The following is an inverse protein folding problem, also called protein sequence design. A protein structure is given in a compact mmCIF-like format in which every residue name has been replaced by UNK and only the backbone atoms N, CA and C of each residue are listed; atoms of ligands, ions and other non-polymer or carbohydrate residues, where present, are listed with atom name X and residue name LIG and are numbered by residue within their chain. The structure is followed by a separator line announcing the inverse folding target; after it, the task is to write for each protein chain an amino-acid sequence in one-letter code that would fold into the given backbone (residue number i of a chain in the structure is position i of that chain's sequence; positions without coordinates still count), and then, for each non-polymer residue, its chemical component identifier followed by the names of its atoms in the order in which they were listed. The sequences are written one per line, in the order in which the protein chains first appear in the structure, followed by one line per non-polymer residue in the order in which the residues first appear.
data_IF_462597180734
#
_entry.id   IF_462597180734
#
_cell.length_a   1.000
_cell.length_b   1.000
_cell.length_c   1.000
_cell.angle_alpha   90.00
_cell.angle_beta   90.00
_cell.angle_gamma   90.00
#
_symmetry.space_group_name_H-M   'P 1'
#
loop_
_entity.id
_entity.type
_entity.pdbx_description
1 polymer ?
#
# COMPACT_ATOMS: atom_id res chain seq x y z
N UNK A 1 -18.78 -7.63 8.50
CA UNK A 1 -18.24 -8.57 9.84
C UNK A 1 -18.89 -7.77 10.67
N UNK A 2 -19.29 -7.61 11.68
CA UNK A 2 -19.40 -6.75 12.92
C UNK A 2 -18.89 -7.13 13.77
N UNK A 3 -17.67 -6.17 13.70
CA UNK A 3 -16.68 -6.00 14.94
C UNK A 3 -17.15 -6.03 15.95
N UNK A 4 -17.89 -6.54 17.47
CA UNK A 4 -18.08 -6.35 18.62
C UNK A 4 -16.46 -5.76 19.37
N UNK A 5 -16.08 -4.78 19.03
CA UNK A 5 -14.78 -4.19 19.77
C UNK A 5 -15.37 -3.30 20.43
N UNK A 6 -15.15 -3.27 21.47
CA UNK A 6 -15.28 -1.95 22.73
C UNK A 6 -14.34 -1.16 22.31
N UNK A 7 -14.41 -0.34 20.99
CA UNK A 7 -13.18 0.95 21.21
C UNK A 7 -13.00 1.67 22.78
N UNK A 8 -12.40 1.68 23.57
CA UNK A 8 -12.43 2.28 25.16
C UNK A 8 -11.78 3.58 24.72
N UNK A 9 -11.91 4.35 23.59
CA UNK A 9 -11.47 5.73 22.79
C UNK A 9 -12.65 6.95 23.09
N UNK A 10 -13.65 6.71 24.16
CA UNK A 10 -14.28 7.79 24.06
C UNK A 10 -15.35 8.00 23.39
N UNK A 11 -15.79 7.41 22.41
CA UNK A 11 -16.80 7.39 21.53
C UNK A 11 -17.85 6.90 21.92
N UNK A 12 -19.12 7.66 21.95
CA UNK A 12 -20.34 7.06 22.07
C UNK A 12 -20.62 6.00 21.66
N UNK A 13 -20.95 4.88 22.33
CA UNK A 13 -21.71 3.59 22.01
C UNK A 13 -22.72 3.97 20.57
N UNK A 14 -23.46 4.71 20.53
CA UNK A 14 -24.01 5.15 19.39
C UNK A 14 -23.34 5.14 18.06
N UNK A 15 -22.45 5.36 18.03
CA UNK A 15 -20.84 5.36 17.04
C UNK A 15 -20.65 4.04 16.47
N UNK A 16 -20.87 2.66 16.84
CA UNK A 16 -20.37 1.52 16.62
C UNK A 16 -20.86 1.07 15.42
N UNK A 17 -21.67 1.61 14.53
CA UNK A 17 -21.58 1.01 12.98
C UNK A 17 -21.25 1.70 11.95
N UNK A 18 -20.54 3.03 12.69
CA UNK A 18 -19.51 3.70 11.52
C UNK A 18 -18.12 3.60 11.64
N UNK A 19 -17.53 3.68 10.62
CA UNK A 19 -15.98 3.54 10.08
C UNK A 19 -15.60 4.50 10.87
N UNK A 20 -14.73 3.98 11.98
CA UNK A 20 -13.49 4.97 12.55
C UNK A 20 -12.42 4.62 11.84
N UNK A 21 -11.50 5.72 11.75
CA UNK A 21 -10.11 5.80 11.17
C UNK A 21 -9.43 7.43 11.75
N UNK A 22 -8.36 7.31 12.43
CA UNK A 22 -7.77 8.15 13.31
C UNK A 22 -6.73 7.94 11.86
N UNK A 23 -6.54 9.42 10.81
CA UNK A 23 -6.00 9.44 10.00
C UNK A 23 -4.60 10.10 10.56
N UNK A 24 -3.85 10.47 10.96
CA UNK A 24 -2.47 10.31 11.59
C UNK A 24 -2.03 9.08 12.03
N UNK A 25 -2.52 8.60 12.73
CA UNK A 25 -1.74 7.91 13.30
C UNK A 25 -2.00 6.68 12.08
N UNK A 26 -2.78 6.67 11.28
CA UNK A 26 -3.09 5.79 9.96
C UNK A 26 -1.45 6.32 9.31
N UNK A 27 -1.49 7.62 8.68
CA UNK A 27 -0.55 8.29 8.62
C UNK A 27 1.22 7.60 8.71
N UNK A 28 1.16 7.83 10.31
CA UNK A 28 2.43 7.75 10.73
C UNK A 28 2.86 5.87 10.48
N UNK A 29 1.56 4.99 10.50
CA UNK A 29 2.10 3.83 10.49
C UNK A 29 2.27 3.74 8.98
N UNK A 30 1.53 3.90 7.79
CA UNK A 30 1.81 3.19 6.89
C UNK A 30 3.23 4.06 6.20
N UNK A 31 3.70 5.49 6.65
CA UNK A 31 4.76 6.11 5.72
C UNK A 31 5.85 4.70 6.42
N UNK A 32 5.88 3.85 7.68
CA UNK A 32 7.20 3.24 7.55
C UNK A 32 6.39 1.57 7.17
N UNK A 33 5.33 1.38 7.06
CA UNK A 33 4.97 0.01 7.01
C UNK A 33 5.46 -0.40 5.05
N UNK A 34 5.05 0.67 4.83
CA UNK A 34 5.10 0.50 3.61
C UNK A 34 6.65 -0.23 2.52
N UNK A 35 8.01 0.85 3.43
CA UNK A 35 9.34 0.25 3.43
C UNK A 35 9.26 -1.04 4.03
N UNK A 36 8.78 -0.76 5.09
CA UNK A 36 9.32 -1.67 5.85
C UNK A 36 9.05 -3.23 4.95
N UNK A 37 7.79 -3.44 4.84
CA UNK A 37 6.85 -4.56 3.65
C UNK A 37 8.09 -5.07 2.76
N UNK A 38 8.03 -3.85 2.10
CA UNK A 38 8.59 -4.19 0.49
C UNK A 38 10.33 -4.84 0.81
N UNK A 39 11.21 -4.29 2.35
CA UNK A 39 12.45 -4.57 2.67
C UNK A 39 12.26 -5.93 2.79
N UNK A 40 11.56 -6.07 3.73
CA UNK A 40 11.56 -7.58 4.21
C UNK A 40 11.03 -8.77 3.30
N UNK A 41 9.99 -7.91 2.45
CA UNK A 41 9.96 -9.27 1.30
C UNK A 41 11.12 -9.55 0.09
N UNK A 42 11.78 -8.21 0.13
CA UNK A 42 13.42 -8.46 -0.47
C UNK A 42 14.56 -9.41 0.36
N UNK A 43 14.48 -9.41 1.77
CA UNK A 43 15.85 -9.73 2.41
C UNK A 43 15.22 -11.29 2.49
N UNK A 44 14.33 -11.82 2.28
CA UNK A 44 13.73 -12.79 2.35
C UNK A 44 13.90 -13.68 0.86
N UNK A 45 14.50 -13.31 0.06
CA UNK A 45 14.19 -13.71 -1.09
C UNK A 45 16.12 -13.21 -1.97
N UNK A 46 17.08 -12.57 -1.04
CA UNK A 46 18.29 -12.13 -1.65
C UNK A 46 17.75 -10.98 -2.30
N UNK A 47 17.33 -9.71 -2.55
CA UNK A 47 16.96 -9.25 -3.87
C UNK A 47 17.26 -8.13 -3.12
N UNK A 48 17.82 -6.91 -4.04
CA UNK A 48 17.59 -5.86 -3.97
C UNK A 48 16.81 -4.96 -4.92
N UNK A 49 15.50 -4.21 -3.75
CA UNK A 49 14.60 -3.19 -3.90
C UNK A 49 15.06 -2.42 -5.18
N UNK A 50 16.10 -1.90 -5.86
CA UNK A 50 16.46 -1.00 -6.72
C UNK A 50 16.31 -1.85 -8.22
N UNK A 51 16.59 -3.06 -8.25
CA UNK A 51 16.04 -3.69 -9.28
C UNK A 51 14.40 -3.83 -9.74
N UNK A 52 13.50 -3.49 -8.77
CA UNK A 52 11.76 -3.51 -9.28
C UNK A 52 12.02 -2.53 -10.35
N UNK A 53 11.61 -3.12 -11.34
CA UNK A 53 10.97 -2.00 -12.25
C UNK A 53 9.62 -1.45 -12.02
N UNK A 54 8.80 -1.99 -11.42
CA UNK A 54 7.58 -1.23 -10.71
C UNK A 54 6.88 -1.35 -9.89
N UNK A 55 6.85 -0.40 -9.05
CA UNK A 55 6.37 -0.92 -7.34
C UNK A 55 4.59 -0.10 -7.52
N UNK A 56 3.84 -1.07 -7.45
CA UNK A 56 2.06 -0.61 -6.57
C UNK A 56 1.61 -0.98 -6.28
N UNK A 57 1.70 0.38 -4.51
CA UNK A 57 0.71 0.43 -3.50
C UNK A 57 -0.20 0.32 -3.72
N UNK A 58 -1.23 0.28 -2.03
CA UNK A 58 -2.24 0.34 -1.44
C UNK A 58 -2.19 2.03 -2.20
N UNK A 59 -3.63 2.36 -2.69
CA UNK A 59 -3.78 3.67 -2.77
C UNK A 59 -4.81 4.67 -1.88
N UNK A 60 -4.17 4.60 -1.08
CA UNK A 60 -4.79 5.09 0.26
C UNK A 60 -4.57 6.87 0.15
N UNK A 61 -3.55 7.31 -0.02
CA UNK A 61 -2.83 8.72 -0.29
C UNK A 61 -1.54 8.60 -0.79
N UNK A 62 -1.62 9.75 -1.66
CA UNK A 62 -0.65 10.16 -2.49
C UNK A 62 0.85 10.32 -1.74
N UNK A 63 0.91 11.08 -0.61
CA UNK A 63 1.63 11.78 0.27
C UNK A 63 2.39 10.26 1.22
N UNK A 64 1.73 9.36 1.61
CA UNK A 64 2.06 8.13 2.28
C UNK A 64 3.13 7.67 0.85
N UNK A 65 2.77 7.64 -0.26
CA UNK A 65 3.69 7.05 -1.15
C UNK A 65 4.62 7.98 -1.48
N UNK A 66 4.86 9.05 -1.40
CA UNK A 66 5.97 9.82 -2.16
C UNK A 66 6.94 9.67 -0.78
N UNK A 67 6.53 9.60 0.79
CA UNK A 67 7.07 9.33 1.61
C UNK A 67 7.54 7.90 1.89
N UNK A 68 6.83 7.03 1.15
CA UNK A 68 7.56 5.94 1.37
C UNK A 68 8.50 5.37 -0.08
N UNK A 69 8.61 6.35 -0.76
CA UNK A 69 9.84 5.97 -2.19
C UNK A 69 10.68 6.76 -1.52
N UNK A 70 10.73 8.03 -1.05
CA UNK A 70 11.73 8.52 -0.40
C UNK A 70 12.28 7.73 0.44
N UNK A 71 11.91 7.84 1.62
CA UNK A 71 12.34 6.50 2.43
C UNK A 71 13.00 5.22 1.95
N UNK A 72 12.48 4.62 1.34
CA UNK A 72 13.20 3.38 0.10
C UNK A 72 14.45 3.98 -0.46
N UNK A 73 14.69 5.04 -0.85
CA UNK A 73 15.69 5.64 -1.97
C UNK A 73 15.34 5.27 -3.18
N UNK A 74 13.74 4.87 -3.62
CA UNK A 74 13.33 4.52 -5.32
C UNK A 74 12.91 6.13 -6.07
N UNK A 75 13.10 6.06 -7.25
CA UNK A 75 12.26 7.06 -7.79
C UNK A 75 10.52 7.19 -7.77
N UNK A 76 10.11 8.05 -7.63
CA UNK A 76 8.91 8.18 -7.84
C UNK A 76 8.23 7.88 -9.13
N UNK A 77 8.97 7.72 -10.00
CA UNK A 77 8.53 7.13 -11.78
C UNK A 77 8.22 5.24 -11.69
N UNK A 78 8.85 4.76 -10.78
CA UNK A 78 9.00 3.61 -10.13
C UNK A 78 7.25 3.26 -9.69
N UNK A 79 6.94 4.36 -9.20
CA UNK A 79 5.32 3.70 -8.76
C UNK A 79 4.58 3.96 -9.32
N UNK A 80 3.49 2.95 -9.71
CA UNK A 80 1.81 2.95 -10.27
C UNK A 80 1.00 3.95 -9.33
N UNK A 81 0.73 4.75 -9.64
CA UNK A 81 -0.49 5.81 -9.02
C UNK A 81 -1.51 5.80 -10.36
N UNK A 82 -2.81 5.78 -9.30
CA UNK A 82 -4.08 5.92 -9.54
C UNK A 82 -5.18 6.47 -9.13
N UNK A 83 -5.03 6.99 -8.36
CA UNK A 83 -5.65 7.76 -6.99
C UNK A 83 -6.69 8.46 -7.31
N UNK A 84 -6.16 9.67 -8.05
CA UNK A 84 -6.67 10.59 -8.91
C UNK A 84 -7.51 10.16 -9.35
N UNK A 85 -7.98 9.27 -10.56
CA UNK A 85 -8.88 8.29 -11.00
C UNK A 85 -10.15 7.62 -10.28
N UNK A 86 -9.54 7.07 -9.57
CA UNK A 86 -10.24 5.85 -8.57
C UNK A 86 -10.81 6.05 -7.18
N UNK A 87 -9.83 6.67 -6.46
CA UNK A 87 -9.91 6.94 -4.94
C UNK A 87 -9.35 5.87 -4.43
N UNK A 88 -9.15 5.70 -2.91
CA UNK A 88 -9.26 4.68 -2.20
C UNK A 88 -10.10 3.63 -2.51
N UNK A 89 -10.24 2.83 -3.20
CA UNK A 89 -10.81 1.82 -3.04
C UNK A 89 -10.50 0.40 -2.46
N UNK A 90 -10.12 0.53 -0.93
CA UNK A 90 -9.46 -0.52 -0.64
C UNK A 90 -9.02 -1.47 -0.94
N UNK A 91 -9.51 -2.77 -0.89
CA UNK A 91 -8.70 -3.62 -1.15
C UNK A 91 -8.37 -4.22 -2.80
N UNK A 92 -9.41 -3.57 -3.28
CA UNK A 92 -9.61 -3.70 -4.77
C UNK A 92 -8.04 -2.38 -5.48
N UNK A 93 -7.72 -1.67 -4.84
CA UNK A 93 -6.88 -0.45 -5.34
C UNK A 93 -5.74 -1.07 -6.06
N UNK A 94 -4.82 -2.00 -5.21
CA UNK A 94 -3.54 -3.06 -6.36
C UNK A 94 -4.16 -3.73 -7.25
N UNK A 95 -4.97 -4.30 -7.16
CA UNK A 95 -5.63 -5.39 -8.64
C UNK A 95 -6.06 -4.49 -9.46
N UNK A 96 -7.10 -2.98 -9.43
CA UNK A 96 -6.91 -1.75 -10.17
C UNK A 96 -6.21 -1.36 -10.91
N UNK A 97 -4.99 -1.11 -10.26
CA UNK A 97 -3.76 -0.37 -10.26
C UNK A 97 -2.58 -1.43 -10.65
N UNK A 98 -2.65 -2.30 -11.08
CA UNK A 98 -1.95 -3.40 -11.86
C UNK A 98 -2.75 -3.58 -12.85
N UNK A 99 -4.44 -3.61 -13.53
CA UNK A 99 -4.18 -3.84 -13.92
C UNK A 99 -4.71 -3.09 -15.65
N UNK A 100 -4.60 -1.50 -14.93
CA UNK A 100 -4.34 -0.35 -15.65
C UNK A 100 -2.63 -0.77 -16.39
N UNK A 101 -2.30 -0.62 -15.43
CA UNK A 101 -0.66 -1.02 -15.98
C UNK A 101 -0.29 -1.44 -16.78
N UNK A 102 -0.26 -2.81 -16.65
CA UNK A 102 -0.23 -3.85 -17.77
C UNK A 102 -1.03 -3.59 -19.06
N UNK A 103 -2.44 -2.96 -18.67
CA UNK A 103 -3.11 -3.15 -20.15
C UNK A 103 -2.53 -1.45 -21.08
N UNK A 104 -2.00 -0.59 -20.01
CA UNK A 104 -1.08 0.53 -20.54
C UNK A 104 0.11 0.41 -21.23
N UNK A 105 0.73 -0.62 -20.71
CA UNK A 105 1.67 -1.79 -20.76
C UNK A 105 3.51 -0.74 -20.43
N UNK A 106 3.09 -0.16 -18.91
CA UNK A 106 3.74 0.35 -18.35
C UNK A 106 4.78 -0.92 -17.25
N UNK A 107 3.75 -2.41 -17.22
CA UNK A 107 4.42 -3.57 -16.89
C UNK A 107 4.29 -4.52 -18.28
N UNK A 108 5.55 -5.15 -18.01
CA UNK A 108 5.68 -6.15 -19.37
C UNK A 108 5.95 -7.74 -18.88
N UNK A 109 6.00 -8.36 -19.56
CA UNK A 109 7.00 -10.00 -19.41
C UNK A 109 8.20 -9.69 -18.90
N UNK A 110 8.46 -10.25 -18.04
CA UNK A 110 9.92 -10.21 -17.06
C UNK A 110 10.31 -8.96 -16.20
N UNK A 111 9.30 -8.08 -16.11
CA UNK A 111 9.23 -7.20 -14.85
C UNK A 111 9.41 -7.77 -13.77
N UNK A 112 9.91 -6.66 -12.89
CA UNK A 112 10.19 -7.38 -11.52
C UNK A 112 8.91 -6.40 -10.74
N UNK A 113 8.42 -6.55 -10.23
CA UNK A 113 7.06 -5.91 -9.86
C UNK A 113 6.82 -6.13 -8.07
N UNK A 114 6.62 -5.18 -7.32
CA UNK A 114 6.43 -5.03 -6.68
C UNK A 114 4.83 -4.55 -5.85
N UNK A 115 3.94 -5.31 -5.33
CA UNK A 115 2.98 -5.24 -5.01
C UNK A 115 3.33 -4.82 -3.10
N UNK A 116 2.80 -3.90 -2.49
CA UNK A 116 2.55 -3.38 -1.18
C UNK A 116 1.25 -2.80 -0.57
N UNK A 117 0.83 -3.35 0.64
CA UNK A 117 -0.39 -2.85 0.91
C UNK A 117 0.14 -2.71 2.72
N UNK A 118 -1.67 -1.99 3.07
CA UNK A 118 -1.38 -1.84 4.84
C UNK A 118 -3.11 -2.01 4.87
N UNK A 119 -3.81 -2.13 5.86
CA UNK A 119 -4.71 -2.15 6.40
C UNK A 119 -5.03 -2.26 7.68
N UNK A 120 -6.08 -2.15 8.15
CA UNK A 120 -6.55 -2.28 9.45
C UNK A 120 -6.14 -3.97 10.07
N UNK A 121 -6.15 -3.67 11.26
CA UNK A 121 -5.38 -4.73 11.91
C UNK A 121 -4.75 -3.70 13.36
N UNK A 122 -3.47 -3.02 12.87
CA UNK A 122 -2.96 -2.36 11.72
C UNK A 122 -2.18 -3.91 11.39
N UNK A 123 -2.45 -4.13 9.91
CA UNK A 123 -1.76 -5.10 9.10
C UNK A 123 -0.96 -4.34 7.82
N UNK A 124 0.37 -4.72 7.49
CA UNK A 124 1.22 -5.24 6.39
C UNK A 124 1.51 -6.09 5.49
N UNK A 125 1.35 -5.64 4.16
CA UNK A 125 2.76 -7.06 3.25
C UNK A 125 2.72 -6.37 2.17
N UNK A 126 4.03 -7.27 1.31
CA UNK A 126 4.38 -6.71 0.35
C UNK A 126 5.14 -8.75 0.03
N UNK A 127 4.65 -8.49 -1.97
CA UNK A 127 4.66 -9.77 -2.68
C UNK A 127 5.93 -8.96 -3.83
N UNK A 128 6.76 -10.03 -4.04
CA UNK A 128 7.76 -9.56 -5.49
C UNK A 128 7.53 -10.60 -5.92
N UNK A 129 7.77 -10.37 -7.61
CA UNK A 129 7.08 -11.37 -8.07
C UNK A 129 7.68 -10.70 -9.92
N UNK A 130 8.21 -11.70 -10.61
CA UNK A 130 8.44 -11.27 -12.74
C UNK A 130 7.35 -11.49 -12.64
N UNK A 131 6.39 -10.82 -13.38
CA UNK A 131 5.29 -10.57 -14.28
C UNK A 131 5.20 -11.70 -15.35
#
# INVERSE_FOLDING_TARGET
MTGEGKVDDGFPESNSHYLYQDGREVYKFATKALPSALTKAAEKIDFELTRLNVIIPHQANVRIIETAAKNLGISMDKFIINLDKHANTSSASIPIALHEAVTEGKIKSGDLVGLVGFGAGLTFGAIIFEF
#
